data_IF_650900238601
#
_entry.id   IF_650900238601
#
_cell.length_a   1.000
_cell.length_b   1.000
_cell.length_c   1.000
_cell.angle_alpha   90.00
_cell.angle_beta   90.00
_cell.angle_gamma   90.00
#
_symmetry.space_group_name_H-M   'P 1'
#
loop_
_entity.id
_entity.type
_entity.pdbx_description
1 polymer ?
#
# COMPACT_ATOMS: atom_id res chain seq x y z
N UNK A 1 16.36 -11.55 -13.45
CA UNK A 1 14.99 -10.95 -13.19
C UNK A 1 15.03 -9.27 -12.52
N UNK A 2 15.83 -9.22 -11.49
CA UNK A 2 15.60 -8.03 -10.80
C UNK A 2 15.73 -6.80 -11.52
N UNK A 3 16.38 -7.12 -12.54
CA UNK A 3 16.60 -5.43 -13.56
C UNK A 3 15.04 -5.27 -13.79
N UNK A 4 14.29 -6.18 -14.14
CA UNK A 4 12.85 -6.06 -15.17
C UNK A 4 12.04 -5.91 -14.21
N UNK A 5 12.15 -6.18 -12.74
CA UNK A 5 10.80 -5.81 -11.51
C UNK A 5 11.53 -4.96 -11.02
N UNK A 6 12.81 -4.39 -10.82
CA UNK A 6 13.27 -2.82 -10.50
C UNK A 6 12.79 -1.92 -11.33
N UNK A 7 13.06 -2.07 -12.73
CA UNK A 7 12.51 -0.78 -13.92
C UNK A 7 11.14 -0.89 -13.99
N UNK A 8 10.65 -1.97 -14.09
CA UNK A 8 9.32 -1.43 -14.40
C UNK A 8 8.15 -1.19 -12.90
N UNK A 9 8.87 -1.83 -11.44
CA UNK A 9 8.21 -0.83 -10.35
C UNK A 9 8.41 0.32 -10.35
N UNK A 10 9.92 1.00 -11.06
CA UNK A 10 10.77 2.69 -10.88
C UNK A 10 9.52 3.16 -11.89
N UNK A 11 8.74 2.44 -12.91
CA UNK A 11 7.74 3.39 -14.00
C UNK A 11 6.61 3.36 -12.91
N UNK A 12 6.09 2.11 -12.45
CA UNK A 12 4.67 2.12 -11.51
C UNK A 12 4.85 3.31 -10.68
N UNK A 13 5.37 3.08 -9.99
CA UNK A 13 5.22 4.03 -8.54
C UNK A 13 5.81 5.49 -9.03
N UNK A 14 6.85 5.45 -9.95
CA UNK A 14 6.40 7.11 -10.76
C UNK A 14 5.11 7.33 -11.20
N UNK A 15 4.35 6.68 -11.95
CA UNK A 15 2.88 7.01 -12.23
C UNK A 15 2.45 7.09 -10.75
N UNK A 16 2.49 6.23 -9.99
CA UNK A 16 1.69 6.27 -9.07
C UNK A 16 2.11 7.68 -7.70
N UNK A 17 3.14 8.06 -8.17
CA UNK A 17 3.75 9.19 -7.39
C UNK A 17 3.08 10.53 -7.96
N UNK A 18 2.85 10.60 -9.22
CA UNK A 18 2.32 11.52 -10.20
C UNK A 18 0.58 11.62 -9.52
N UNK A 19 -0.07 10.24 -10.04
CA UNK A 19 -1.32 10.26 -9.45
C UNK A 19 -1.72 11.11 -8.04
N UNK A 20 -1.27 10.16 -6.68
CA UNK A 20 -1.16 10.80 -5.48
C UNK A 20 -0.93 12.12 -4.94
N UNK A 21 0.33 13.12 -6.33
CA UNK A 21 0.17 13.99 -6.07
C UNK A 21 -0.76 14.87 -6.64
N UNK A 22 -1.25 14.19 -7.79
CA UNK A 22 -2.17 15.05 -8.22
C UNK A 22 -4.14 15.33 -7.53
N UNK A 23 -3.59 13.91 -6.57
CA UNK A 23 -5.17 13.40 -5.73
C UNK A 23 -4.93 15.05 -4.74
N UNK A 24 -3.52 15.02 -3.99
CA UNK A 24 -2.96 15.72 -2.87
C UNK A 24 -3.64 17.68 -3.38
N UNK A 25 -3.30 17.82 -4.72
CA UNK A 25 -3.25 19.03 -5.16
C UNK A 25 -4.70 19.42 -5.50
N UNK A 26 -5.69 18.30 -5.90
CA UNK A 26 -6.73 18.85 -6.43
C UNK A 26 -7.86 17.66 -6.85
N UNK A 27 -7.88 16.46 -5.81
CA UNK A 27 -8.71 15.04 -5.64
C UNK A 27 -9.29 15.29 -4.69
N UNK A 28 -9.71 14.07 -3.84
CA UNK A 28 -10.45 13.69 -3.04
C UNK A 28 -9.57 13.63 -1.68
N UNK A 29 -8.19 13.92 -1.85
CA UNK A 29 -6.99 13.76 -0.65
C UNK A 29 -6.81 15.64 -0.64
N UNK A 30 -7.08 16.45 -1.50
CA UNK A 30 -6.58 17.81 -1.05
C UNK A 30 -7.27 18.32 0.00
N UNK A 31 -7.92 18.09 0.89
CA UNK A 31 -8.97 18.66 2.04
C UNK A 31 -8.45 17.39 2.92
N UNK A 32 -8.54 17.81 4.03
CA UNK A 32 -8.09 16.99 5.59
C UNK A 32 -9.93 15.87 5.82
N UNK A 33 -10.93 16.90 5.42
CA UNK A 33 -12.40 16.13 5.93
C UNK A 33 -12.41 14.88 4.13
N UNK A 34 -11.77 15.35 3.64
CA UNK A 34 -12.22 14.34 2.33
C UNK A 34 -11.14 13.22 2.62
N UNK A 35 -10.38 13.53 2.78
CA UNK A 35 -8.99 12.46 2.81
C UNK A 35 -8.99 11.63 4.26
N UNK A 36 -9.71 11.87 5.54
CA UNK A 36 -9.65 10.94 6.78
C UNK A 36 -10.78 10.02 6.39
N UNK A 37 -12.05 9.69 5.52
CA UNK A 37 -12.23 8.68 5.30
C UNK A 37 -11.51 7.93 4.24
N UNK A 38 -10.86 8.04 3.14
CA UNK A 38 -9.93 7.08 2.10
C UNK A 38 -8.85 6.62 2.93
N UNK A 39 -7.74 7.57 3.79
CA UNK A 39 -6.94 7.17 5.08
C UNK A 39 -7.25 6.55 5.60
N UNK A 40 -8.32 5.98 6.82
CA UNK A 40 -8.42 5.24 7.34
C UNK A 40 -9.27 3.93 6.80
N UNK A 41 -9.91 3.92 5.78
CA UNK A 41 -10.21 2.62 4.80
C UNK A 41 -8.72 2.13 4.63
N UNK A 42 -7.92 2.81 4.05
CA UNK A 42 -6.91 2.72 3.65
C UNK A 42 -5.86 2.01 4.50
N UNK A 43 -5.17 2.75 6.18
CA UNK A 43 -5.07 1.77 7.15
C UNK A 43 -5.76 0.88 7.33
N UNK A 44 -6.99 0.67 7.73
CA UNK A 44 -7.81 -0.70 8.02
C UNK A 44 -7.30 -1.55 7.22
N UNK A 45 -7.48 -1.35 5.84
CA UNK A 45 -7.27 -2.18 5.05
C UNK A 45 -5.95 -2.80 4.69
N UNK A 46 -5.23 -2.28 5.46
CA UNK A 46 -3.85 -2.73 5.40
C UNK A 46 -3.62 -3.32 6.93
N UNK A 47 -3.99 -2.81 7.90
CA UNK A 47 -3.71 -3.20 9.14
C UNK A 47 -4.00 -4.52 9.40
N UNK A 48 -5.38 -4.90 9.18
CA UNK A 48 -6.52 -5.86 9.26
C UNK A 48 -5.68 -7.30 8.37
N UNK A 49 -5.07 -7.60 7.21
CA UNK A 49 -4.77 -8.65 6.46
C UNK A 49 -3.37 -8.88 6.92
N UNK A 50 -2.43 -7.89 7.46
CA UNK A 50 -1.09 -7.81 8.09
C UNK A 50 -1.68 -8.80 9.34
N UNK A 51 -2.01 -8.15 10.00
CA UNK A 51 -2.57 -8.95 11.50
C UNK A 51 -3.00 -10.81 11.38
N UNK A 52 -3.91 -10.69 10.21
CA UNK A 52 -4.19 -11.49 10.18
C UNK A 52 -3.17 -12.92 9.97
N UNK A 53 -2.25 -12.55 9.05
CA UNK A 53 -0.94 -12.89 8.11
C UNK A 53 -0.59 -13.30 9.50
N UNK A 54 0.29 -12.37 10.19
CA UNK A 54 1.21 -12.44 11.50
C UNK A 54 0.69 -13.23 12.59
N UNK A 55 -0.67 -13.58 12.61
CA UNK A 55 -1.24 -14.59 13.92
C UNK A 55 -0.94 -15.43 13.19
N UNK A 56 -1.52 -16.24 12.01
CA UNK A 56 -0.67 -17.40 11.42
C UNK A 56 0.07 -17.61 10.88
N UNK A 57 1.15 -16.89 10.99
CA UNK A 57 2.86 -17.18 10.57
C UNK A 57 3.70 -16.26 11.68
N UNK A 58 3.48 -16.64 12.79
CA UNK A 58 4.21 -16.34 14.08
C UNK A 58 5.78 -16.30 14.14
N UNK A 59 5.69 -18.09 13.85
CA UNK A 59 6.82 -18.94 14.19
C UNK A 59 7.12 -19.74 12.70
N UNK A 60 8.45 -19.49 11.90
CA UNK A 60 8.72 -20.15 10.98
C UNK A 60 9.31 -19.04 10.04
N UNK A 61 10.08 -19.66 8.54
CA UNK A 61 10.35 -18.60 7.49
C UNK A 61 9.85 -17.74 6.86
N UNK A 62 8.12 -17.58 7.26
CA UNK A 62 6.99 -16.72 6.62
C UNK A 62 6.56 -15.86 7.65
N UNK A 63 7.30 -15.62 8.27
CA UNK A 63 7.26 -14.79 9.29
C UNK A 63 7.39 -13.06 8.86
N UNK A 64 8.65 -12.82 8.02
CA UNK A 64 9.03 -11.94 7.02
C UNK A 64 7.59 -11.23 5.93
N UNK A 65 7.23 -12.26 5.41
CA UNK A 65 5.88 -12.04 4.39
C UNK A 65 4.77 -11.60 4.76
N UNK A 66 4.69 -10.66 6.05
CA UNK A 66 3.34 -9.94 6.85
C UNK A 66 2.92 -9.33 6.12
N UNK A 67 4.10 -8.13 4.78
CA UNK A 67 3.71 -6.75 3.91
C UNK A 67 3.01 -7.89 2.68
N UNK A 68 2.83 -9.08 2.36
CA UNK A 68 2.29 -9.33 1.31
C UNK A 68 0.56 -9.15 1.09
N UNK A 69 0.05 -9.71 2.16
CA UNK A 69 -1.57 -9.77 2.02
C UNK A 69 -1.81 -7.98 2.36
N UNK A 70 -1.51 -7.22 2.60
CA UNK A 70 -2.09 -5.58 2.13
C UNK A 70 -1.34 -4.67 0.98
N UNK A 71 -0.97 -5.53 -0.11
CA UNK A 71 -0.93 -5.40 -1.59
C UNK A 71 -2.40 -5.89 -1.97
N UNK A 72 -3.11 -4.50 -2.77
CA UNK A 72 -4.06 -4.67 -3.86
C UNK A 72 -3.51 -4.05 -5.11
N UNK A 73 -3.85 -4.89 -6.24
CA UNK A 73 -3.38 -4.81 -7.56
C UNK A 73 -4.46 -3.27 -8.14
#
# INVERSE_FOLDING_TARGET
HEWINDGLMAMFFLLVGLEIKRELLAGELSSARQAALPIACAIGGMVVPALIYLVFNLRGPGAHGWGIPMATD
#
